data_IF_811769849125
#
_entry.id   IF_811769849125
#
_cell.length_a   1.000
_cell.length_b   1.000
_cell.length_c   1.000
_cell.angle_alpha   90.00
_cell.angle_beta   90.00
_cell.angle_gamma   90.00
#
_symmetry.space_group_name_H-M   'P 1'
#
loop_
_entity.id
_entity.type
_entity.pdbx_description
1 polymer ?
#
# COMPACT_ATOMS: atom_id res chain seq x y z
N UNK A 1 0.94 -12.15 14.70
CA UNK A 1 1.02 -11.76 15.73
C UNK A 1 0.48 -10.46 15.93
N UNK A 2 -0.13 -10.10 16.82
CA UNK A 2 -0.80 -8.83 17.07
C UNK A 2 -0.45 -7.77 18.39
N UNK A 3 0.20 -6.67 18.15
CA UNK A 3 0.90 -6.42 19.58
C UNK A 3 -0.26 -4.25 19.30
N UNK A 4 0.27 -3.95 20.53
CA UNK A 4 -0.26 -2.78 20.84
C UNK A 4 0.83 -1.71 21.72
N UNK A 5 1.48 -1.07 20.84
CA UNK A 5 2.55 -0.24 21.39
C UNK A 5 3.05 1.14 20.70
N UNK A 6 3.94 2.21 21.07
CA UNK A 6 4.64 3.07 20.11
C UNK A 6 5.91 2.44 19.62
N UNK A 7 5.95 1.13 19.83
CA UNK A 7 7.17 0.11 19.61
C UNK A 7 6.83 -0.69 18.25
N UNK A 8 8.22 -1.32 17.22
CA UNK A 8 8.07 -1.63 16.28
C UNK A 8 7.33 -3.13 16.32
N UNK A 9 6.35 -3.66 15.64
CA UNK A 9 5.85 -5.20 15.47
C UNK A 9 6.35 -5.93 14.71
N UNK A 10 7.31 -6.94 14.47
CA UNK A 10 8.09 -7.63 13.52
C UNK A 10 7.63 -9.43 13.70
N UNK A 11 6.78 -9.67 12.31
CA UNK A 11 6.38 -11.16 12.41
C UNK A 11 7.49 -12.02 11.32
N UNK A 12 7.21 -13.31 11.48
CA UNK A 12 7.52 -14.11 10.40
C UNK A 12 6.52 -15.58 10.44
N UNK A 13 6.75 -16.05 8.92
CA UNK A 13 5.87 -17.35 9.06
C UNK A 13 4.73 -17.05 7.88
N UNK A 14 3.72 -17.83 8.40
CA UNK A 14 2.47 -17.79 7.89
C UNK A 14 1.48 -17.40 8.77
N UNK A 15 0.77 -16.69 8.71
CA UNK A 15 0.19 -15.74 9.49
C UNK A 15 -0.55 -14.16 9.60
N UNK A 16 -1.39 -13.32 9.74
CA UNK A 16 -1.63 -12.03 9.55
C UNK A 16 -0.53 -11.35 11.44
N UNK A 17 -0.05 -10.54 10.78
CA UNK A 17 0.56 -9.45 11.39
C UNK A 17 -0.07 -7.92 11.78
N UNK A 18 -0.29 -7.67 12.81
CA UNK A 18 -1.41 -6.38 13.47
C UNK A 18 -0.34 -5.50 14.01
N UNK A 19 -0.18 -4.10 14.13
CA UNK A 19 -0.15 -3.56 15.23
C UNK A 19 -0.85 -2.04 15.21
N UNK A 20 -1.63 -1.83 16.25
CA UNK A 20 -1.45 -0.76 16.76
C UNK A 20 -0.73 0.67 17.72
N UNK A 21 -0.76 1.85 17.40
CA UNK A 21 -0.42 2.71 17.50
C UNK A 21 0.77 3.62 16.37
N UNK A 22 1.36 4.56 17.26
CA UNK A 22 2.50 5.47 16.15
C UNK A 22 3.77 4.40 16.67
N UNK A 23 3.89 3.74 14.95
CA UNK A 23 5.31 2.94 14.83
C UNK A 23 5.26 2.08 13.83
N UNK A 24 6.02 1.34 13.65
CA UNK A 24 6.38 0.02 12.06
C UNK A 24 6.10 -1.57 12.88
N UNK A 25 5.43 -1.71 11.50
CA UNK A 25 5.14 -3.35 11.60
C UNK A 25 5.27 -3.86 10.56
N UNK A 26 5.95 -4.39 10.39
CA UNK A 26 7.06 -5.50 9.55
C UNK A 26 6.59 -6.49 9.63
N UNK A 27 6.16 -7.45 8.54
CA UNK A 27 5.78 -9.18 7.88
C UNK A 27 6.49 -9.77 7.18
N UNK A 28 6.71 -10.71 7.63
CA UNK A 28 7.36 -11.46 5.97
C UNK A 28 6.88 -13.20 6.52
N UNK A 29 6.37 -13.36 5.06
CA UNK A 29 5.97 -14.63 5.06
C UNK A 29 4.46 -14.87 4.31
N UNK A 30 3.56 -15.36 4.08
CA UNK A 30 2.53 -15.36 3.78
C UNK A 30 1.28 -15.13 4.45
N UNK A 31 0.59 -13.83 4.61
CA UNK A 31 -0.40 -13.05 5.20
C UNK A 31 -0.17 -11.49 5.54
N UNK A 32 -1.61 -11.08 5.93
CA UNK A 32 -1.53 -10.05 6.05
C UNK A 32 -0.90 -8.62 6.77
N UNK A 33 -0.33 -8.06 6.90
CA UNK A 33 0.46 -7.47 7.63
C UNK A 33 -0.26 -5.87 7.75
N UNK A 34 -0.99 -5.58 8.64
CA UNK A 34 -1.81 -4.14 9.30
C UNK A 34 -1.46 -3.62 10.35
N UNK A 35 -1.04 -1.99 9.65
CA UNK A 35 -1.01 -1.31 11.04
C UNK A 35 -2.14 -0.45 10.90
N UNK A 36 -2.43 0.10 12.28
CA UNK A 36 -3.77 1.07 12.51
C UNK A 36 -3.55 2.30 13.90
N UNK A 37 -3.33 3.67 13.52
CA UNK A 37 -2.93 4.23 14.95
C UNK A 37 -2.90 6.02 14.26
N UNK A 38 -3.13 6.88 14.70
CA UNK A 38 -3.13 8.44 14.58
C UNK A 38 -1.19 8.73 14.60
N UNK A 39 -0.92 8.24 13.57
CA UNK A 39 0.88 8.52 12.82
C UNK A 39 1.30 8.50 11.73
N UNK A 40 2.26 9.14 11.75
CA UNK A 40 3.49 8.31 10.75
C UNK A 40 3.69 6.72 11.12
N UNK A 41 2.92 6.13 11.10
CA UNK A 41 3.39 4.76 10.70
C UNK A 41 4.36 4.34 9.25
N UNK A 42 4.95 3.06 10.12
CA UNK A 42 5.33 2.02 8.51
C UNK A 42 5.13 1.00 8.25
N UNK A 43 4.23 0.65 7.63
CA UNK A 43 4.19 -0.93 7.33
C UNK A 43 5.32 -1.79 6.33
N UNK A 44 5.59 -2.23 6.42
CA UNK A 44 6.23 -3.16 5.42
C UNK A 44 6.05 -4.69 5.17
N UNK A 45 5.74 -5.08 4.74
CA UNK A 45 5.08 -6.84 4.35
C UNK A 45 6.21 -7.46 2.73
N UNK A 46 5.89 -8.16 3.38
CA UNK A 46 7.20 -9.73 2.06
C UNK A 46 6.39 -10.62 2.03
N UNK A 47 5.22 -10.85 0.93
CA UNK A 47 4.66 -12.17 0.75
C UNK A 47 3.10 -11.60 0.12
N UNK A 48 2.48 -12.43 0.28
CA UNK A 48 0.81 -12.45 -0.14
C UNK A 48 -0.09 -11.65 1.52
N UNK A 49 -0.43 -10.42 0.59
CA UNK A 49 -0.96 -10.23 2.19
C UNK A 49 -1.53 -8.18 1.88
N UNK A 50 -2.72 -8.32 2.52
CA UNK A 50 -3.71 -6.41 2.90
C UNK A 50 -3.45 -5.60 3.71
N UNK A 51 -2.82 -4.24 3.63
CA UNK A 51 -1.92 -3.74 4.93
C UNK A 51 -2.73 -2.65 4.91
N UNK A 52 -2.74 -1.99 6.37
CA UNK A 52 -3.76 -0.69 6.17
C UNK A 52 -2.83 0.32 7.27
N UNK A 53 -3.30 1.63 7.13
CA UNK A 53 -2.70 3.18 7.77
C UNK A 53 -1.55 3.51 7.51
N UNK A 54 -1.06 4.76 6.99
CA UNK A 54 -0.13 5.34 6.37
C UNK A 54 1.11 4.81 5.67
N UNK A 55 2.28 4.81 5.76
CA UNK A 55 3.07 4.68 4.78
C UNK A 55 3.45 3.71 4.70
N UNK A 56 2.97 2.80 3.39
CA UNK A 56 2.49 1.13 3.19
C UNK A 56 4.24 1.02 1.86
N UNK A 57 4.56 0.01 2.51
CA UNK A 57 5.89 -0.81 1.71
C UNK A 57 4.94 -2.39 1.66
N UNK A 58 4.72 -2.86 0.49
CA UNK A 58 4.59 -4.31 0.41
C UNK A 58 5.56 -4.64 -0.98
N UNK A 59 6.73 -5.88 -1.08
CA UNK A 59 7.01 -6.83 -1.81
C UNK A 59 6.41 -8.24 -1.97
N UNK A 60 6.47 -8.67 -3.02
CA UNK A 60 6.08 -10.01 -3.18
C UNK A 60 4.64 -10.21 -3.93
N UNK A 61 4.22 -11.54 -4.49
CA UNK A 61 2.92 -11.41 -5.06
C UNK A 61 1.88 -11.07 -3.91
N UNK A 62 0.85 -10.62 -4.05
CA UNK A 62 -0.41 -9.96 -3.20
C UNK A 62 -0.83 -9.17 -3.32
N UNK A 63 -2.09 -8.34 -2.59
CA UNK A 63 -2.45 -7.10 -2.44
C UNK A 63 -1.66 -6.26 -1.60
N UNK A 64 -1.37 -5.10 -2.04
CA UNK A 64 -1.12 -3.85 -1.22
C UNK A 64 -2.23 -2.98 -1.15
N UNK A 65 -2.65 -2.43 0.39
CA UNK A 65 -3.68 -1.58 0.64
C UNK A 65 -3.32 -0.45 1.72
N UNK A 66 -3.73 1.00 1.70
CA UNK A 66 -3.36 1.59 2.09
C UNK A 66 -4.38 2.44 1.86
N UNK A 67 -4.54 3.55 3.65
CA UNK A 67 -5.45 3.88 3.77
C UNK A 67 -4.94 5.44 4.79
N UNK A 68 -5.16 6.74 4.62
CA UNK A 68 -4.69 7.80 5.15
C UNK A 68 -3.94 8.78 4.68
N UNK A 69 -3.06 9.69 5.52
CA UNK A 69 -2.07 10.72 4.92
C UNK A 69 -0.64 9.29 4.35
N UNK A 70 -0.25 9.66 3.26
CA UNK A 70 0.99 8.61 3.07
C UNK A 70 1.15 8.36 1.77
N UNK A 71 2.97 7.64 1.65
CA UNK A 71 2.73 6.88 0.20
C UNK A 71 2.81 5.74 0.71
N UNK A 72 1.84 4.56 -0.43
CA UNK A 72 1.61 3.25 -0.52
C UNK A 72 2.49 2.47 -1.62
N UNK A 73 3.08 1.53 -1.54
CA UNK A 73 3.73 1.32 -3.07
C UNK A 73 3.87 -0.19 -2.35
N UNK A 74 3.85 -0.60 -3.81
CA UNK A 74 3.88 -2.50 -4.08
C UNK A 74 5.26 -3.13 -4.93
N UNK A 75 5.48 -3.77 -4.74
CA UNK A 75 6.68 -4.44 -5.70
C UNK A 75 6.59 -5.62 -5.62
N UNK A 76 6.11 -6.29 -7.39
CA UNK A 76 5.67 -7.68 -7.32
C UNK A 76 4.43 -7.81 -8.11
N UNK A 77 4.27 -9.04 -8.06
CA UNK A 77 3.04 -9.23 -9.00
C UNK A 77 1.46 -9.18 -8.29
N UNK A 78 0.53 -8.34 -8.67
CA UNK A 78 -0.48 -7.93 -7.94
C UNK A 78 -1.40 -6.65 -8.21
N UNK A 79 -1.89 -6.12 -7.10
CA UNK A 79 -2.85 -5.41 -7.14
C UNK A 79 -2.07 -4.24 -6.19
N UNK A 80 -2.10 -3.26 -6.35
CA UNK A 80 -1.23 -1.88 -5.27
C UNK A 80 -2.81 -0.66 -5.04
N UNK A 81 -3.18 -0.72 -3.80
CA UNK A 81 -4.75 0.25 -3.95
C UNK A 81 -4.35 1.57 -3.13
N UNK A 82 -4.89 2.10 -2.67
CA UNK A 82 -4.64 3.49 -1.39
C UNK A 82 -5.46 4.45 -1.37
N UNK A 83 -5.78 5.15 -0.45
CA UNK A 83 -7.48 5.55 -0.74
C UNK A 83 -6.84 7.01 0.44
N UNK A 84 -6.80 8.00 0.04
CA UNK A 84 -6.54 9.14 0.92
C UNK A 84 -5.60 10.55 0.20
N UNK A 85 -4.65 11.02 1.24
CA UNK A 85 -3.38 11.70 0.37
C UNK A 85 -2.27 11.55 0.50
N UNK A 86 -1.59 11.74 -0.64
CA UNK A 86 -0.22 11.43 -1.14
C UNK A 86 -0.19 10.71 -2.04
N UNK A 87 1.12 9.63 -2.22
CA UNK A 87 1.26 8.65 -3.42
C UNK A 87 1.04 7.43 -3.76
N UNK A 88 0.38 6.70 -4.44
CA UNK A 88 0.56 5.08 -4.63
C UNK A 88 0.96 4.51 -6.04
N UNK A 89 1.84 4.05 -6.23
CA UNK A 89 3.02 3.60 -6.63
C UNK A 89 3.31 1.92 -6.55
N UNK A 90 3.50 1.24 -7.68
CA UNK A 90 3.54 -0.13 -8.22
C UNK A 90 3.78 -0.89 -9.31
N UNK A 91 4.14 -2.16 -9.26
CA UNK A 91 4.07 -3.01 -10.44
C UNK A 91 2.49 -3.97 -10.71
N UNK A 92 2.04 -3.86 -11.04
CA UNK A 92 0.86 -4.28 -11.80
C UNK A 92 -0.20 -3.73 -11.94
N UNK A 93 -1.29 -3.95 -11.58
CA UNK A 93 -2.77 -3.06 -11.07
C UNK A 93 -2.66 -2.24 -10.19
N UNK A 94 -3.12 -0.60 -10.15
CA UNK A 94 -2.87 -0.08 -9.66
C UNK A 94 -3.59 0.90 -9.56
N UNK A 95 -4.29 1.36 -8.11
CA UNK A 95 -5.77 2.49 -7.73
C UNK A 95 -5.78 3.09 -6.62
N UNK A 96 -5.42 4.38 -7.42
CA UNK A 96 -5.25 5.82 -6.21
C UNK A 96 -6.25 6.07 -6.11
N UNK A 97 -7.20 6.63 -5.02
CA UNK A 97 -8.12 7.34 -4.62
C UNK A 97 -8.11 8.89 -3.57
N UNK A 98 -8.67 9.86 -4.11
CA UNK A 98 -7.75 10.78 -2.96
C UNK A 98 -7.00 11.60 -3.63
N UNK A 99 -6.55 12.58 -2.71
CA UNK A 99 -5.57 13.92 -3.50
C UNK A 99 -4.11 13.47 -3.27
N UNK A 100 -3.13 13.48 -5.00
CA UNK A 100 -1.96 13.06 -5.08
C UNK A 100 -1.43 12.25 -6.04
N UNK A 101 -0.85 11.26 -6.72
CA UNK A 101 -0.12 10.82 -7.21
C UNK A 101 0.16 9.37 -7.76
N UNK A 102 -0.51 8.79 -9.03
CA UNK A 102 -0.76 6.85 -8.97
C UNK A 102 0.13 6.90 -9.86
N UNK A 103 0.86 5.80 -9.75
CA UNK A 103 2.09 5.60 -10.33
C UNK A 103 2.11 3.99 -10.34
N UNK A 104 1.90 3.46 -12.05
CA UNK A 104 2.13 2.30 -12.28
C UNK A 104 3.19 1.55 -13.02
N UNK A 105 4.07 0.65 -12.87
CA UNK A 105 5.02 -0.11 -13.84
C UNK A 105 4.01 -1.43 -14.30
N UNK A 106 4.79 -1.88 -15.61
CA UNK A 106 4.44 -3.24 -16.02
C UNK A 106 3.69 -3.67 -16.60
N UNK A 107 2.81 -4.38 -16.81
CA UNK A 107 1.56 -4.99 -16.79
C UNK A 107 0.29 -4.98 -16.15
N UNK A 108 -0.56 -4.44 -16.40
CA UNK A 108 -1.61 -3.72 -15.54
C UNK A 108 -2.26 -2.71 -15.46
N UNK A 109 -3.20 -2.51 -15.34
CA UNK A 109 -4.50 -1.13 -15.26
C UNK A 109 -4.31 -0.11 -14.08
N UNK A 110 -3.99 0.76 -14.48
CA UNK A 110 -3.54 2.05 -13.18
C UNK A 110 -4.95 3.17 -13.38
N UNK A 111 -5.41 3.00 -12.45
CA UNK A 111 -6.59 4.27 -12.14
C UNK A 111 -6.44 5.11 -10.87
N UNK A 112 -6.71 6.55 -11.11
CA UNK A 112 -6.78 7.50 -10.56
C UNK A 112 -8.22 8.15 -10.31
N UNK A 113 -8.52 8.52 -9.25
CA UNK A 113 -9.69 9.29 -8.64
C UNK A 113 -9.76 10.29 -7.93
N UNK A 114 -9.69 11.52 -8.21
CA UNK A 114 -9.89 12.56 -6.87
C UNK A 114 -8.65 13.51 -8.25
N UNK A 115 -8.22 14.42 -7.04
CA UNK A 115 -7.20 15.56 -7.68
C UNK A 115 -5.75 15.05 -7.59
N UNK A 116 -5.19 15.17 -8.96
CA UNK A 116 -3.55 15.46 -8.90
C UNK A 116 -3.14 14.24 -10.56
N UNK A 117 -2.07 13.55 -10.08
CA UNK A 117 -1.78 13.04 -11.25
C UNK A 117 -1.56 11.68 -11.50
N UNK A 118 -2.00 10.89 -12.82
CA UNK A 118 -2.15 9.29 -12.89
C UNK A 118 -0.63 9.11 -14.26
N UNK A 119 -0.07 8.03 -13.43
CA UNK A 119 1.49 8.02 -14.83
C UNK A 119 1.40 6.37 -15.16
N UNK A 120 1.58 5.78 -15.83
CA UNK A 120 1.92 4.66 -16.06
C UNK A 120 3.12 4.17 -17.35
N UNK A 121 3.38 3.24 -16.40
CA UNK A 121 4.90 2.77 -17.53
C UNK A 121 4.82 1.20 -17.89
N UNK A 122 4.26 0.66 -19.27
CA UNK A 122 4.09 -0.50 -19.70
C UNK A 122 3.49 -0.77 -20.49
N UNK A 123 2.82 -1.96 -20.26
CA UNK A 123 1.30 -2.32 -21.20
C UNK A 123 0.21 -2.09 -20.70
N UNK A 124 -1.19 -1.71 -20.76
CA UNK A 124 -2.66 -1.67 -19.71
C UNK A 124 -3.49 -0.63 -19.98
N UNK A 125 -4.04 0.05 -19.38
CA UNK A 125 -5.09 0.78 -19.41
C UNK A 125 -4.79 2.07 -18.25
N UNK A 126 -4.43 3.15 -18.59
CA UNK A 126 -4.72 4.34 -17.68
C UNK A 126 -6.14 4.91 -17.36
N UNK A 127 -6.38 5.31 -16.87
CA UNK A 127 -8.02 6.38 -16.31
C UNK A 127 -7.92 7.18 -15.24
N UNK A 128 -8.43 8.46 -15.05
CA UNK A 128 -8.01 9.17 -14.32
C UNK A 128 -9.34 10.04 -14.12
N UNK A 129 -9.77 10.04 -13.24
CA UNK A 129 -10.78 10.64 -12.83
C UNK A 129 -10.77 11.76 -11.75
N UNK A 130 -11.20 13.36 -12.14
CA UNK A 130 -11.08 14.12 -11.48
C UNK A 130 -10.71 15.41 -11.83
N UNK A 131 -10.49 16.03 -11.37
CA UNK A 131 -9.52 17.78 -11.39
C UNK A 131 -8.03 17.24 -11.47
N UNK A 132 -7.69 16.90 -12.33
CA UNK A 132 -6.34 17.15 -13.09
C UNK A 132 -5.76 18.47 -13.22
#
# INVERSE_FOLDING_TARGET
VCGWSEVSVCGWGEGSVCGWGEGSVCGWGEGSVCGWGEGSGSVCGWGEGSVCEGSVCGWGEGSVCGWGEGSVCGWGEGSVCGWGEGSVCGWGEVCGWGEGSVCGWGEGSVCGWGEGSVCAWGKGSVCGWGQT
#
